data_IF_482819518130
#
_entry.id   IF_482819518130
#
_cell.length_a   1.000
_cell.length_b   1.000
_cell.length_c   1.000
_cell.angle_alpha   90.00
_cell.angle_beta   90.00
_cell.angle_gamma   90.00
#
_symmetry.space_group_name_H-M   'P 1'
#
loop_
_entity.id
_entity.type
_entity.pdbx_description
1 polymer ?
#
# COMPACT_ATOMS: atom_id res chain seq x y z
N UNK A 1 -8.06 -22.99 12.64
CA UNK A 1 -7.54 -21.62 12.21
C UNK A 1 -6.34 -21.23 12.24
N UNK A 2 -5.68 -21.10 11.05
CA UNK A 2 -4.29 -20.72 10.64
C UNK A 2 -3.86 -19.34 11.61
N UNK A 3 -3.05 -19.15 12.90
CA UNK A 3 -2.82 -18.01 13.05
C UNK A 3 -2.18 -17.22 11.89
N UNK A 4 -2.66 -16.28 11.62
CA UNK A 4 -1.64 -15.14 10.89
C UNK A 4 -1.03 -13.99 10.95
N UNK A 5 0.11 -14.81 11.71
CA UNK A 5 1.13 -13.77 11.77
C UNK A 5 1.03 -12.37 11.41
N UNK A 6 0.88 -11.39 12.25
CA UNK A 6 0.83 -9.91 11.23
C UNK A 6 2.27 -9.43 10.80
N UNK A 7 1.97 -9.56 9.60
CA UNK A 7 2.76 -9.04 8.67
C UNK A 7 3.08 -7.47 8.38
N UNK A 8 3.84 -6.58 8.34
CA UNK A 8 3.76 -5.42 8.44
C UNK A 8 4.00 -5.48 6.84
N UNK A 9 3.35 -3.70 6.30
CA UNK A 9 3.41 -3.02 5.22
C UNK A 9 4.83 -2.48 4.95
N UNK A 10 5.59 -2.68 4.01
CA UNK A 10 6.82 -2.00 3.83
C UNK A 10 6.92 -1.39 2.85
N UNK A 11 6.07 -1.76 1.74
CA UNK A 11 6.08 -0.82 0.67
C UNK A 11 4.66 -1.16 -0.30
N UNK A 12 4.69 -0.14 -1.40
CA UNK A 12 3.69 -1.01 -2.54
C UNK A 12 4.20 -0.64 -3.69
N UNK A 13 3.53 -1.10 -4.78
CA UNK A 13 3.76 -0.76 -6.37
C UNK A 13 2.34 -0.26 -7.08
N UNK A 14 1.78 0.26 -7.64
CA UNK A 14 1.02 0.74 -8.31
C UNK A 14 1.01 0.12 -10.05
N UNK A 15 0.07 -0.51 -10.33
CA UNK A 15 0.19 -1.08 -11.89
C UNK A 15 -1.62 -0.54 -12.56
N UNK A 16 -1.93 0.74 -13.52
CA UNK A 16 -2.90 1.10 -14.04
C UNK A 16 -3.43 -0.44 -15.23
N UNK A 17 -4.63 -0.81 -14.92
CA UNK A 17 -4.54 -1.70 -15.89
C UNK A 17 -6.05 -1.32 -16.92
N UNK A 18 -6.27 -1.52 -18.17
CA UNK A 18 -7.85 -1.40 -18.81
C UNK A 18 -9.16 -1.64 -17.96
N UNK A 19 -8.85 -2.60 -16.76
CA UNK A 19 -10.00 -2.96 -15.57
C UNK A 19 -9.99 -2.45 -14.65
N UNK A 20 -8.91 -1.24 -13.79
CA UNK A 20 -8.73 -1.16 -12.71
C UNK A 20 -7.42 -0.55 -12.72
N UNK A 21 -6.62 -0.70 -10.99
CA UNK A 21 -5.62 -0.35 -10.76
C UNK A 21 -5.20 -2.13 -9.99
N UNK A 22 -3.81 -2.69 -10.16
CA UNK A 22 -3.37 -3.58 -9.39
C UNK A 22 -2.37 -2.78 -8.28
N UNK A 23 -2.83 -3.02 -7.41
CA UNK A 23 -1.52 -2.66 -6.19
C UNK A 23 -1.28 -4.10 -5.34
N UNK A 24 0.07 -3.95 -5.27
CA UNK A 24 0.72 -4.68 -4.68
C UNK A 24 1.50 -4.29 -4.21
N UNK A 25 1.10 -4.81 -2.85
CA UNK A 25 1.72 -4.44 -1.16
C UNK A 25 2.85 -5.75 -1.39
N UNK A 26 4.49 -5.21 -0.27
CA UNK A 26 5.06 -5.43 -0.18
C UNK A 26 5.03 -5.58 1.55
N UNK A 27 5.05 -6.84 1.88
CA UNK A 27 4.85 -7.66 3.23
C UNK A 27 5.84 -7.92 4.02
N UNK A 28 6.08 -7.89 5.36
CA UNK A 28 7.06 -8.40 5.91
C UNK A 28 6.56 -9.27 7.36
N UNK A 29 6.95 -10.64 7.23
CA UNK A 29 7.33 -10.82 9.14
C UNK A 29 7.29 -10.63 10.11
N UNK A 30 9.25 -10.07 10.01
CA UNK A 30 10.47 -9.96 11.23
C UNK A 30 11.40 -8.96 10.36
N UNK A 31 12.22 -8.02 11.56
CA UNK A 31 13.05 -7.63 10.72
C UNK A 31 14.31 -8.04 10.30
N UNK A 32 14.84 -9.28 10.13
CA UNK A 32 15.66 -10.06 9.63
C UNK A 32 15.28 -10.34 7.91
N UNK A 33 13.95 -10.39 7.74
CA UNK A 33 13.37 -10.60 6.28
C UNK A 33 13.98 -9.01 5.84
N UNK A 34 13.44 -7.96 6.94
CA UNK A 34 13.73 -6.90 6.58
C UNK A 34 15.18 -6.48 5.57
N UNK A 35 16.14 -6.67 6.41
CA UNK A 35 17.21 -7.15 6.17
C UNK A 35 17.74 -7.19 5.08
N UNK A 36 17.41 -8.55 5.01
CA UNK A 36 17.82 -9.74 3.82
C UNK A 36 17.38 -9.70 2.85
N UNK A 37 15.96 -8.58 2.58
CA UNK A 37 15.07 -7.99 1.52
C UNK A 37 14.54 -8.95 0.85
N UNK A 38 13.67 -10.42 2.00
CA UNK A 38 12.76 -10.99 1.67
C UNK A 38 11.37 -10.49 2.31
N UNK A 39 10.40 -9.87 1.14
CA UNK A 39 9.34 -9.15 0.88
C UNK A 39 8.28 -10.34 0.71
N UNK A 40 7.28 -10.38 0.81
CA UNK A 40 5.99 -11.33 0.45
C UNK A 40 4.97 -10.08 -0.65
N UNK A 41 5.11 -10.45 -1.66
CA UNK A 41 4.26 -9.69 -2.35
C UNK A 41 2.85 -10.46 -2.37
N UNK A 42 2.24 -9.30 -2.09
CA UNK A 42 0.45 -9.28 -2.06
C UNK A 42 -0.37 -8.72 -3.47
N UNK A 43 -0.80 -9.18 -4.34
CA UNK A 43 -1.35 -8.49 -5.27
C UNK A 43 -2.51 -8.09 -4.99
N UNK A 44 -3.60 -7.04 -5.29
CA UNK A 44 -5.10 -6.90 -4.91
C UNK A 44 -5.01 -6.31 -6.18
N UNK A 45 -6.28 -6.51 -6.77
CA UNK A 45 -7.33 -6.29 -8.07
C UNK A 45 -8.11 -5.18 -7.55
N UNK A 46 -8.17 -3.61 -7.64
CA UNK A 46 -9.07 -2.58 -7.56
C UNK A 46 -9.63 -2.11 -8.36
N UNK A 47 -11.37 -2.08 -8.30
CA UNK A 47 -11.54 -1.18 -9.19
C UNK A 47 -11.76 0.57 -8.66
N UNK A 48 -11.93 1.39 -9.47
CA UNK A 48 -11.84 2.71 -8.95
C UNK A 48 -12.97 3.17 -7.78
N UNK A 49 -13.96 2.51 -7.55
CA UNK A 49 -14.26 2.71 -6.14
C UNK A 49 -13.74 2.11 -4.70
N UNK A 50 -13.03 0.98 -5.50
CA UNK A 50 -12.52 0.15 -3.96
C UNK A 50 -10.85 0.97 -3.92
N UNK A 51 -10.53 1.06 -4.50
CA UNK A 51 -9.25 1.53 -4.37
C UNK A 51 -9.19 3.55 -3.77
N UNK A 52 -10.51 4.43 -3.70
CA UNK A 52 -10.71 5.54 -3.23
C UNK A 52 -11.14 4.83 -1.92
N UNK A 53 -11.70 3.84 -1.58
CA UNK A 53 -12.14 3.44 -0.18
C UNK A 53 -10.75 2.96 0.27
N UNK A 54 -10.43 2.33 -0.14
CA UNK A 54 -8.79 1.90 0.27
C UNK A 54 -7.71 2.76 0.87
N UNK A 55 -7.77 4.01 -0.21
CA UNK A 55 -7.14 5.24 0.22
C UNK A 55 -7.34 5.90 1.36
N UNK A 56 -8.74 6.16 1.57
CA UNK A 56 -9.35 7.21 2.87
C UNK A 56 -9.60 6.17 3.66
N UNK A 57 -9.20 4.84 4.03
CA UNK A 57 -8.87 3.99 5.41
C UNK A 57 -7.63 3.94 5.89
N UNK A 58 -6.95 3.76 4.47
CA UNK A 58 -5.44 4.31 4.74
C UNK A 58 -5.05 5.48 5.48
N UNK A 59 -5.39 6.59 4.79
CA UNK A 59 -5.49 8.10 4.88
C UNK A 59 -5.52 8.08 6.85
N UNK A 60 -6.99 7.41 7.11
CA UNK A 60 -7.63 7.83 8.11
C UNK A 60 -6.82 6.74 9.31
N UNK A 61 -6.46 5.50 8.96
CA UNK A 61 -5.38 4.96 10.20
C UNK A 61 -4.20 5.47 10.30
N UNK A 62 -3.56 6.01 9.49
CA UNK A 62 -2.08 6.78 9.54
C UNK A 62 -2.38 7.65 10.60
N UNK A 63 -3.51 9.05 10.16
CA UNK A 63 -3.83 10.12 10.94
C UNK A 63 -4.43 9.73 12.69
N UNK A 64 -4.61 8.38 12.63
CA UNK A 64 -5.02 7.88 14.01
C UNK A 64 -4.18 7.36 14.83
N UNK A 65 -3.19 6.84 14.07
CA UNK A 65 -1.51 6.44 14.47
C UNK A 65 -0.80 7.38 14.51
N UNK A 66 -0.89 9.21 14.40
CA UNK A 66 0.03 10.18 14.49
C UNK A 66 0.95 9.85 13.23
N UNK A 67 0.56 8.90 11.99
CA UNK A 67 1.98 8.69 11.04
C UNK A 67 1.60 9.83 10.28
N UNK A 68 2.67 10.84 9.81
CA UNK A 68 2.49 11.47 8.27
C UNK A 68 2.02 10.54 7.27
N UNK A 69 2.11 10.44 6.69
CA UNK A 69 1.76 9.91 4.81
C UNK A 69 2.61 11.04 3.91
N UNK A 70 3.71 10.43 3.73
CA UNK A 70 4.47 11.51 2.70
C UNK A 70 3.75 11.51 1.67
N UNK A 71 2.78 11.69 0.75
CA UNK A 71 2.55 11.99 -0.60
C UNK A 71 3.68 12.74 -1.26
N UNK A 72 4.44 12.54 -2.35
CA UNK A 72 5.11 13.18 -2.79
C UNK A 72 4.43 14.34 -3.91
N UNK A 73 4.51 15.53 -4.00
CA UNK A 73 3.68 16.51 -4.16
C UNK A 73 3.73 16.25 -6.07
N UNK A 74 2.65 15.57 -6.55
CA UNK A 74 2.78 15.72 -8.06
C UNK A 74 2.96 17.02 -8.45
N UNK A 75 4.23 17.77 -9.14
CA UNK A 75 4.15 18.97 -9.24
C UNK A 75 4.01 19.19 -11.18
N UNK A 76 3.50 17.95 -11.65
CA UNK A 76 2.98 17.81 -13.04
C UNK A 76 1.63 18.01 -13.03
N UNK A 77 1.30 18.08 -12.08
CA UNK A 77 -0.29 18.47 -12.41
C UNK A 77 -1.05 19.73 -12.49
N UNK A 78 0.05 21.23 -12.05
CA UNK A 78 -0.35 22.42 -12.67
C UNK A 78 0.13 22.84 -13.88
N UNK A 79 0.36 22.46 -14.75
CA UNK A 79 0.75 22.69 -16.17
C UNK A 79 0.04 21.99 -17.08
N UNK A 80 -1.21 22.39 -17.67
CA UNK A 80 -1.86 22.20 -18.17
C UNK A 80 -3.39 23.41 -18.41
#
# INVERSE_FOLDING_TARGET
MEEVEPRAVVGWKQEETRHGVVLTLQLIGDREAYREHRFDHLPIVLGDRQLRSLARDLARATTERGMEVFAPKRWWRFGR
#
